data_IF_630439452662
#
_entry.id   IF_630439452662
#
_cell.length_a   1.000
_cell.length_b   1.000
_cell.length_c   1.000
_cell.angle_alpha   90.00
_cell.angle_beta   90.00
_cell.angle_gamma   90.00
#
_symmetry.space_group_name_H-M   'P 1'
#
loop_
_entity.id
_entity.type
_entity.pdbx_description
1 polymer ?
#
# COMPACT_ATOMS: atom_id res chain seq x y z
N UNK A 1 -11.51 11.25 -18.82
CA UNK A 1 -12.67 11.49 -17.68
C UNK A 1 -13.01 12.61 -16.45
N UNK A 2 -14.13 12.99 -16.68
CA UNK A 2 -14.37 14.04 -15.67
C UNK A 2 -13.56 13.56 -14.02
N UNK A 3 -13.49 14.78 -13.25
CA UNK A 3 -12.81 14.42 -12.26
C UNK A 3 -13.71 14.17 -11.51
N UNK A 4 -14.54 13.10 -11.07
CA UNK A 4 -15.26 12.36 -10.16
C UNK A 4 -15.67 11.04 -10.71
N UNK A 5 -16.24 10.43 -9.32
CA UNK A 5 -16.43 8.95 -9.40
C UNK A 5 -17.84 8.85 -9.17
N UNK A 6 -18.93 9.62 -9.36
CA UNK A 6 -20.02 9.86 -9.10
C UNK A 6 -20.82 8.26 -9.68
N UNK A 7 -20.71 7.43 -10.26
CA UNK A 7 -21.25 6.37 -10.95
C UNK A 7 -20.07 5.48 -10.62
N UNK A 8 -19.14 5.53 -9.75
CA UNK A 8 -18.37 4.20 -9.16
C UNK A 8 -19.09 3.07 -8.73
N UNK A 9 -18.86 1.75 -8.71
CA UNK A 9 -19.21 0.68 -8.23
C UNK A 9 -20.59 0.67 -8.31
N UNK A 10 -21.17 1.08 -9.73
CA UNK A 10 -22.86 1.02 -9.97
C UNK A 10 -23.61 -0.33 -9.53
N UNK A 11 -24.77 -0.52 -8.99
CA UNK A 11 -25.12 -2.12 -9.14
C UNK A 11 -26.68 -2.15 -9.23
N UNK A 12 -26.82 -2.35 -10.47
CA UNK A 12 -28.44 -2.42 -10.81
C UNK A 12 -29.14 -2.55 -10.12
N UNK A 13 -30.55 -1.77 -9.66
CA UNK A 13 -31.27 -1.67 -8.88
C UNK A 13 -31.02 -1.54 -7.44
N UNK A 14 -29.88 -1.31 -7.21
CA UNK A 14 -29.75 -0.34 -5.79
C UNK A 14 -28.91 0.61 -6.18
N UNK A 15 -27.98 0.77 -6.22
CA UNK A 15 -27.57 1.99 -6.43
C UNK A 15 -26.72 2.68 -7.75
N UNK A 16 -26.99 4.43 -8.31
CA UNK A 16 -26.50 4.44 -9.53
C UNK A 16 -24.51 4.73 -9.33
N UNK A 17 -24.48 5.04 -7.65
CA UNK A 17 -22.34 4.57 -7.82
C UNK A 17 -22.20 4.77 -5.88
N UNK A 18 -21.55 4.87 -5.54
CA UNK A 18 -21.12 4.56 -4.01
C UNK A 18 -19.41 5.13 -3.67
N UNK A 19 -19.66 5.42 -2.47
CA UNK A 19 -18.38 5.75 -1.64
C UNK A 19 -17.47 4.69 -2.18
N UNK A 20 -17.86 3.09 -1.85
CA UNK A 20 -16.78 2.36 -2.17
C UNK A 20 -15.87 2.06 -3.28
N UNK A 21 -16.66 2.80 -4.04
CA UNK A 21 -16.16 3.35 -5.28
C UNK A 21 -14.59 3.73 -5.84
N UNK A 22 -14.53 4.65 -4.90
CA UNK A 22 -13.82 5.35 -4.56
C UNK A 22 -12.15 4.91 -4.80
N UNK A 23 -12.41 3.01 -4.06
CA UNK A 23 -11.02 2.52 -4.12
C UNK A 23 -10.67 2.13 -5.73
N UNK A 24 -11.54 2.24 -6.29
CA UNK A 24 -11.39 2.01 -7.73
C UNK A 24 -9.93 2.73 -8.73
N UNK A 25 -9.35 4.15 -7.49
CA UNK A 25 -8.86 5.27 -8.39
C UNK A 25 -7.46 4.86 -7.30
N UNK A 26 -6.99 4.13 -6.61
CA UNK A 26 -5.98 4.12 -5.57
C UNK A 26 -5.11 3.84 -6.39
N UNK A 27 -4.76 3.15 -7.71
CA UNK A 27 -3.46 3.18 -8.75
C UNK A 27 -3.47 4.54 -9.26
N UNK A 28 -3.77 5.60 -9.13
CA UNK A 28 -3.54 7.02 -9.54
C UNK A 28 -2.62 7.38 -8.57
N UNK A 29 -2.89 7.19 -7.57
CA UNK A 29 -1.05 7.53 -6.45
C UNK A 29 0.25 7.22 -7.58
N UNK A 30 0.07 5.77 -8.06
CA UNK A 30 1.51 5.28 -8.37
C UNK A 30 1.73 6.29 -10.07
N UNK A 31 0.91 6.15 -10.44
CA UNK A 31 0.89 6.92 -12.24
C UNK A 31 1.33 8.12 -11.87
N UNK A 32 0.69 9.11 -10.78
CA UNK A 32 1.34 10.50 -10.41
C UNK A 32 2.37 10.41 -10.19
N UNK A 33 3.20 9.38 -9.13
CA UNK A 33 4.21 9.27 -8.44
C UNK A 33 5.24 9.22 -10.10
N UNK A 34 4.76 8.60 -10.93
CA UNK A 34 5.93 7.91 -12.25
C UNK A 34 5.81 9.19 -13.49
N UNK A 35 4.80 10.28 -13.00
CA UNK A 35 4.54 11.15 -14.25
C UNK A 35 5.71 12.31 -13.21
N UNK A 36 5.83 12.18 -12.47
CA UNK A 36 6.79 13.28 -11.60
C UNK A 36 8.48 12.97 -12.41
N UNK A 37 8.48 11.41 -12.48
CA UNK A 37 9.95 11.03 -12.55
C UNK A 37 9.93 11.03 -14.68
N UNK A 38 9.08 11.62 -15.18
CA UNK A 38 9.08 11.60 -16.79
C UNK A 38 10.06 12.57 -17.39
N UNK A 39 10.86 12.55 -18.21
CA UNK A 39 11.74 13.72 -18.78
C UNK A 39 10.34 14.09 -19.58
N UNK A 40 10.47 15.66 -19.71
CA UNK A 40 9.81 16.43 -20.69
C UNK A 40 10.36 16.12 -22.33
N UNK A 41 9.52 15.98 -23.24
CA UNK A 41 9.68 15.68 -24.43
C UNK A 41 8.72 17.00 -25.38
N UNK A 42 8.80 16.75 -26.58
CA UNK A 42 7.91 17.63 -27.57
C UNK A 42 6.48 16.90 -27.32
N UNK A 43 6.28 15.71 -26.94
CA UNK A 43 4.95 15.48 -26.12
C UNK A 43 4.62 15.13 -24.82
N UNK A 44 5.11 15.15 -24.51
CA UNK A 44 5.46 15.54 -22.88
C UNK A 44 5.73 16.85 -22.52
N UNK A 45 4.99 18.25 -21.71
CA UNK A 45 5.38 19.53 -21.80
C UNK A 45 4.77 19.72 -19.99
N UNK A 46 5.51 21.13 -20.26
CA UNK A 46 5.09 21.57 -18.74
C UNK A 46 3.46 21.78 -18.21
N UNK A 47 3.22 22.59 -20.04
CA UNK A 47 1.88 22.78 -19.98
C UNK A 47 0.80 21.26 -19.44
N UNK A 48 1.21 20.19 -20.02
CA UNK A 48 0.51 18.66 -20.15
C UNK A 48 0.60 18.64 -18.46
N UNK A 49 1.44 18.92 -17.94
CA UNK A 49 1.95 18.75 -16.29
C UNK A 49 0.79 19.47 -15.62
N UNK A 50 0.74 20.86 -16.31
CA UNK A 50 -0.31 21.92 -15.31
C UNK A 50 -1.40 21.10 -15.66
N UNK A 51 -1.82 20.90 -16.53
CA UNK A 51 -3.73 20.65 -17.04
C UNK A 51 -3.95 19.45 -16.28
N UNK A 52 -3.09 18.26 -16.31
CA UNK A 52 -3.28 17.20 -15.74
C UNK A 52 -3.17 17.63 -14.09
N UNK A 53 -2.68 18.39 -13.30
CA UNK A 53 -2.39 18.94 -11.82
C UNK A 53 -4.11 19.84 -11.52
N UNK A 54 -4.20 20.46 -12.71
CA UNK A 54 -5.76 21.06 -12.90
C UNK A 54 -6.61 19.96 -12.48
N UNK A 55 -6.89 19.14 -13.11
CA UNK A 55 -7.34 17.81 -13.30
C UNK A 55 -7.48 16.86 -11.92
N UNK A 56 -6.34 16.71 -11.36
CA UNK A 56 -6.23 16.19 -9.95
C UNK A 56 -6.90 16.76 -8.89
N UNK A 57 -6.15 18.47 -9.03
CA UNK A 57 -6.78 19.46 -8.26
C UNK A 57 -8.54 19.47 -7.84
N UNK A 58 -9.33 19.23 -9.10
CA UNK A 58 -10.66 19.24 -9.26
C UNK A 58 -10.99 18.04 -9.08
N UNK A 59 -10.25 17.03 -8.80
CA UNK A 59 -10.84 15.53 -8.20
C UNK A 59 -10.58 15.33 -7.06
N UNK A 60 -9.27 16.25 -6.48
CA UNK A 60 -9.07 16.38 -4.86
C UNK A 60 -10.38 17.27 -4.17
N UNK A 61 -10.62 18.07 -4.69
CA UNK A 61 -12.09 18.77 -4.60
C UNK A 61 -13.13 18.18 -4.25
N UNK A 62 -13.61 17.12 -5.34
CA UNK A 62 -14.49 16.80 -5.56
C UNK A 62 -14.41 15.36 -4.13
N UNK A 63 -13.38 14.80 -4.36
CA UNK A 63 -13.12 13.66 -3.67
C UNK A 63 -13.49 13.96 -2.03
N UNK A 64 -13.07 15.25 -1.80
CA UNK A 64 -13.01 15.82 0.02
C UNK A 64 -14.72 16.24 0.35
N UNK A 65 -15.23 16.88 -1.04
CA UNK A 65 -16.43 17.11 -0.61
C UNK A 65 -17.83 17.03 -0.85
N UNK A 66 -17.74 15.65 -2.23
CA UNK A 66 -18.87 14.91 -2.60
C UNK A 66 -19.59 14.06 -1.09
N UNK A 67 -20.43 13.28 -1.34
CA UNK A 67 -21.15 12.96 -0.56
C UNK A 67 -20.48 11.18 -0.76
N UNK A 68 -20.29 10.83 -1.63
CA UNK A 68 -19.24 9.50 -1.53
C UNK A 68 -17.92 9.91 -1.34
N UNK A 69 -17.08 11.06 -1.32
CA UNK A 69 -15.94 11.19 -0.69
C UNK A 69 -15.92 11.14 1.01
N UNK A 70 -17.37 11.80 1.37
CA UNK A 70 -17.41 11.82 2.77
C UNK A 70 -17.75 10.27 3.22
N UNK A 71 -18.57 9.67 2.59
CA UNK A 71 -18.96 8.02 2.78
C UNK A 71 -17.86 7.13 2.99
N UNK A 72 -16.65 7.22 2.18
CA UNK A 72 -15.77 6.04 2.00
C UNK A 72 -14.81 6.90 3.27
N UNK A 73 -14.67 8.24 3.75
CA UNK A 73 -13.67 8.36 4.38
C UNK A 73 -14.08 7.78 6.07
N UNK A 74 -15.53 7.84 6.25
CA UNK A 74 -15.77 7.65 7.24
C UNK A 74 -15.49 5.41 7.62
N UNK A 75 -15.50 4.79 6.33
CA UNK A 75 -14.89 3.40 6.55
C UNK A 75 -13.94 3.55 7.62
N UNK A 76 -14.58 1.98 8.37
CA UNK A 76 -13.36 1.78 9.24
C UNK A 76 -12.43 0.84 9.10
N UNK A 77 -12.46 0.21 8.00
CA UNK A 77 -11.93 -1.05 7.59
C UNK A 77 -11.00 -0.13 6.42
N UNK A 78 -10.12 -1.25 5.32
CA UNK A 78 -9.02 -0.92 4.30
C UNK A 78 -9.12 0.25 3.45
N UNK A 79 -10.90 0.78 3.41
CA UNK A 79 -11.39 1.49 2.38
C UNK A 79 -10.89 2.93 3.10
N UNK A 80 -11.11 3.03 4.45
CA UNK A 80 -10.92 4.67 4.78
C UNK A 80 -9.53 4.88 5.17
N UNK A 81 -8.75 3.73 4.98
CA UNK A 81 -7.04 3.81 4.59
C UNK A 81 -6.66 4.16 3.40
N UNK A 82 -7.55 3.46 2.58
CA UNK A 82 -7.18 3.60 0.99
C UNK A 82 -7.96 5.43 0.27
N UNK A 83 -8.96 5.53 1.05
CA UNK A 83 -9.51 6.96 0.82
C UNK A 83 -8.47 7.89 1.50
N UNK A 84 -7.77 8.04 2.67
CA UNK A 84 -6.46 8.53 3.46
C UNK A 84 -5.29 8.64 2.49
N UNK A 85 -5.20 7.59 1.82
CA UNK A 85 -3.68 7.49 0.82
C UNK A 85 -3.87 8.40 -0.58
N UNK A 86 -5.58 8.30 -0.80
CA UNK A 86 -5.90 9.40 -2.27
C UNK A 86 -5.37 10.43 -1.71
N UNK A 87 -5.90 11.06 -0.63
CA UNK A 87 -6.28 12.30 -0.37
C UNK A 87 -4.63 12.92 0.05
N UNK A 88 -4.07 12.54 0.43
CA UNK A 88 -2.47 12.80 0.41
C UNK A 88 -2.00 12.74 -0.39
N UNK A 89 -1.73 11.65 -1.23
CA UNK A 89 -1.10 11.31 -2.34
C UNK A 89 -1.97 12.49 -3.48
N UNK A 90 -2.81 13.09 -3.57
CA UNK A 90 -3.79 13.88 -4.48
C UNK A 90 -3.16 15.55 -4.11
N UNK A 91 -2.77 15.44 -2.99
CA UNK A 91 -2.49 17.27 -2.36
C UNK A 91 -1.02 17.04 -2.57
N UNK A 92 -0.06 16.06 -2.59
CA UNK A 92 1.03 16.02 -2.39
C UNK A 92 1.80 16.55 -3.90
N UNK A 93 0.94 15.55 -4.79
CA UNK A 93 1.19 15.96 -6.48
C UNK A 93 0.80 17.56 -6.91
N UNK A 94 -0.06 17.97 -6.37
CA UNK A 94 -0.70 19.49 -6.55
C UNK A 94 0.25 20.21 -5.47
N UNK A 95 0.67 20.15 -5.08
CA UNK A 95 1.76 20.89 -4.19
C UNK A 95 0.98 21.70 -3.69
N UNK A 96 -0.03 20.92 -2.74
CA UNK A 96 -0.99 21.21 -1.55
C UNK A 96 -0.79 20.97 0.36
N UNK A 97 0.43 21.01 0.41
CA UNK A 97 1.40 20.26 1.68
C UNK A 97 0.09 20.48 2.70
N UNK A 98 -0.58 21.75 2.85
CA UNK A 98 -0.96 22.39 3.87
C UNK A 98 -2.18 21.21 4.09
N UNK A 99 -2.80 21.41 2.98
CA UNK A 99 -4.00 19.59 3.14
C UNK A 99 -3.86 18.39 3.12
N UNK A 100 -2.40 17.94 2.89
CA UNK A 100 -1.78 16.47 3.00
C UNK A 100 -1.95 16.79 4.64
N UNK A 101 -0.74 17.38 5.35
CA UNK A 101 -0.45 17.71 6.68
C UNK A 101 -1.40 17.65 7.59
N UNK A 102 -2.60 18.89 7.20
CA UNK A 102 -4.05 18.78 8.15
C UNK A 102 -4.65 17.61 7.85
N UNK A 103 -4.73 16.92 6.40
CA UNK A 103 -5.19 15.41 6.58
C UNK A 103 -4.88 14.52 7.30
N UNK A 104 -3.50 14.00 7.39
CA UNK A 104 -3.22 12.67 8.31
C UNK A 104 -3.04 13.04 9.48
N UNK A 105 -3.26 14.56 10.28
CA UNK A 105 -2.81 14.99 11.75
C UNK A 105 -4.31 14.58 11.99
N UNK A 106 -5.31 15.14 11.13
CA UNK A 106 -6.29 14.97 11.93
C UNK A 106 -7.51 13.42 11.31
N UNK A 107 -6.94 12.70 10.52
CA UNK A 107 -7.59 11.44 10.00
C UNK A 107 -6.56 10.38 10.24
N UNK A 108 -5.35 10.59 9.83
CA UNK A 108 -4.73 9.36 9.78
C UNK A 108 -4.19 8.35 11.22
N UNK A 109 -3.80 9.39 12.11
CA UNK A 109 -3.54 9.12 13.79
C UNK A 109 -4.78 8.24 14.02
N UNK A 110 -6.02 8.83 14.14
CA UNK A 110 -7.44 7.91 14.49
C UNK A 110 -7.51 6.95 14.01
N UNK A 111 -7.15 7.08 12.40
CA UNK A 111 -7.48 5.74 11.33
C UNK A 111 -6.58 4.68 12.32
N UNK A 112 -5.88 4.51 12.37
CA UNK A 112 -4.71 3.90 12.75
C UNK A 112 -4.83 3.41 14.12
N UNK A 113 -5.02 3.85 15.53
CA UNK A 113 -5.88 4.22 16.62
C UNK A 113 -6.96 2.86 16.54
N UNK A 114 -8.28 3.13 15.28
CA UNK A 114 -9.33 2.73 15.34
C UNK A 114 -9.13 1.24 14.59
N UNK A 115 -7.79 0.77 13.84
CA UNK A 115 -8.02 0.24 12.88
C UNK A 115 -7.34 -1.09 13.02
N UNK A 116 -6.23 -0.54 14.20
CA UNK A 116 -5.21 -1.85 14.62
C UNK A 116 -5.40 -2.03 16.15
N UNK A 117 -5.49 -2.64 16.29
CA UNK A 117 -5.11 -3.31 18.11
C UNK A 117 -3.59 -3.05 18.78
N UNK A 118 -4.34 -3.14 20.32
CA UNK A 118 -3.00 -3.28 20.51
C UNK A 118 -1.71 -4.23 20.38
N UNK A 119 -2.22 -5.40 20.00
CA UNK A 119 -1.22 -6.67 19.41
C UNK A 119 -0.91 -6.61 18.05
N UNK A 120 -1.40 -5.16 16.94
CA UNK A 120 -0.87 -5.46 16.09
C UNK A 120 -2.01 -5.94 14.78
N UNK A 121 -2.96 -6.47 15.23
CA UNK A 121 -3.84 -7.72 14.66
C UNK A 121 -4.78 -6.38 14.02
N UNK A 122 -5.33 -6.40 12.79
CA UNK A 122 -6.74 -5.83 12.08
C UNK A 122 -8.25 -6.42 12.45
N UNK A 123 -8.79 -5.68 13.06
CA UNK A 123 -9.89 -6.54 13.48
C UNK A 123 -10.89 -6.44 12.10
N UNK A 124 -11.00 -5.71 11.83
CA UNK A 124 -12.28 -5.62 10.59
C UNK A 124 -11.75 -6.34 8.86
N UNK A 125 -10.03 -6.57 9.02
CA UNK A 125 -9.62 -7.31 7.83
C UNK A 125 -9.46 -8.84 7.91
N UNK A 126 -9.50 -9.26 9.67
CA UNK A 126 -9.52 -10.47 10.07
C UNK A 126 -10.96 -11.09 9.48
N UNK A 127 -11.63 -10.18 10.06
CA UNK A 127 -13.27 -10.74 9.78
C UNK A 127 -13.53 -11.25 8.22
N UNK A 128 -12.84 -10.54 7.59
CA UNK A 128 -12.70 -11.03 5.58
C UNK A 128 -12.67 -12.50 5.32
N UNK A 129 -13.14 -12.81 4.48
CA UNK A 129 -13.52 -14.07 3.64
C UNK A 129 -11.67 -13.93 2.98
N UNK A 130 -10.94 -13.23 2.98
CA UNK A 130 -9.56 -13.15 2.27
C UNK A 130 -9.20 -12.41 2.99
N UNK A 131 -9.07 -12.77 4.26
CA UNK A 131 -8.28 -12.17 5.57
C UNK A 131 -6.98 -11.44 5.75
N UNK A 132 -6.37 -12.79 5.15
CA UNK A 132 -4.75 -12.06 4.74
C UNK A 132 -4.45 -11.38 3.93
N UNK A 133 -5.19 -11.66 2.62
CA UNK A 133 -5.37 -10.52 1.85
C UNK A 133 -5.44 -9.01 2.18
N UNK A 134 -6.55 -8.56 3.11
CA UNK A 134 -7.04 -7.59 3.14
C UNK A 134 -6.35 -6.76 4.58
N UNK A 135 -5.47 -7.78 5.49
CA UNK A 135 -4.84 -7.07 6.17
C UNK A 135 -3.41 -6.73 5.73
N UNK A 136 -3.06 -7.58 4.43
CA UNK A 136 -2.03 -6.94 3.89
C UNK A 136 -2.17 -5.95 2.95
N UNK A 137 -3.55 -5.67 2.30
CA UNK A 137 -3.88 -4.48 1.57
C UNK A 137 -3.94 -3.18 2.52
N UNK A 138 -4.31 -3.65 3.44
CA UNK A 138 -4.61 -2.27 4.78
C UNK A 138 -2.86 -1.63 4.87
N UNK A 139 -2.22 -2.67 5.59
CA UNK A 139 -0.63 -2.60 5.58
C UNK A 139 0.44 -1.82 4.29
N UNK A 140 -0.44 -2.11 3.54
CA UNK A 140 0.19 -1.11 2.18
C UNK A 140 -0.26 -0.27 2.03
N UNK A 141 -1.75 0.55 2.39
CA UNK A 141 -2.02 1.81 2.49
C UNK A 141 -1.50 2.64 3.65
N UNK A 142 -0.83 2.29 4.68
CA UNK A 142 -0.58 3.03 5.71
C UNK A 142 0.93 2.47 5.43
N UNK A 143 1.58 2.07 4.88
CA UNK A 143 2.94 1.88 4.08
C UNK A 143 3.22 3.28 3.48
N UNK A 144 1.98 3.11 2.77
CA UNK A 144 2.58 4.37 1.46
C UNK A 144 2.21 5.94 2.20
N UNK A 145 1.35 5.58 3.28
CA UNK A 145 0.58 7.08 4.08
C UNK A 145 1.93 7.51 5.09
N UNK A 146 2.80 6.29 5.74
CA UNK A 146 3.67 6.82 5.94
C UNK A 146 4.81 7.63 5.45
N UNK A 147 5.17 6.74 4.58
CA UNK A 147 6.23 6.98 2.90
C UNK A 147 5.89 9.00 2.54
N UNK A 148 4.82 9.40 2.58
CA UNK A 148 3.95 10.23 2.23
C UNK A 148 4.30 10.90 2.94
N UNK A 149 3.77 10.64 4.61
CA UNK A 149 3.49 11.79 5.78
C UNK A 149 5.39 12.18 5.99
N UNK A 150 6.39 11.20 5.46
CA UNK A 150 7.94 12.02 5.99
C UNK A 150 7.90 12.96 5.21
N UNK A 151 7.72 13.49 3.70
CA UNK A 151 7.71 14.38 3.09
C UNK A 151 6.99 15.32 3.68
N UNK A 152 6.79 15.25 4.60
CA UNK A 152 5.83 16.52 5.42
C UNK A 152 6.32 16.46 6.93
N UNK A 153 7.36 15.89 6.93
CA UNK A 153 8.22 15.65 8.23
C UNK A 153 7.28 15.06 9.47
N UNK A 154 6.66 14.10 9.23
CA UNK A 154 5.14 13.63 10.03
C UNK A 154 6.03 11.92 9.96
N UNK A 155 6.47 11.36 10.95
CA UNK A 155 6.61 10.02 11.21
C UNK A 155 5.48 9.32 11.95
N UNK A 156 4.95 8.49 10.97
CA UNK A 156 3.97 7.65 11.04
C UNK A 156 4.04 6.06 11.90
N UNK A 157 5.76 5.86 11.62
CA UNK A 157 6.27 4.96 11.37
C UNK A 157 6.61 4.53 13.20
N UNK A 158 7.06 5.16 13.75
CA UNK A 158 7.41 5.12 15.13
C UNK A 158 5.97 5.63 16.19
N UNK A 159 5.01 6.27 15.63
CA UNK A 159 3.95 6.67 16.10
C UNK A 159 3.40 5.62 16.91
N UNK A 160 2.90 5.40 18.20
CA UNK A 160 1.94 4.75 18.54
C UNK A 160 0.73 5.54 19.39
N UNK A 161 -0.24 4.90 19.94
CA UNK A 161 -1.29 4.73 20.87
C UNK A 161 -0.29 4.31 22.27
N UNK A 162 -0.63 5.09 23.67
CA UNK A 162 -0.42 4.35 24.77
C UNK A 162 -0.17 2.70 24.86
N UNK A 163 -1.49 2.47 24.70
CA UNK A 163 -1.67 0.89 24.79
C UNK A 163 -0.96 0.25 23.45
N UNK A 164 0.14 0.77 22.89
CA UNK A 164 0.98 -0.21 21.82
C UNK A 164 0.19 -0.32 20.29
N UNK A 165 -1.18 0.28 19.78
CA UNK A 165 -1.36 0.61 18.72
C UNK A 165 -0.33 1.49 17.53
N UNK A 166 -0.01 0.86 16.38
CA UNK A 166 1.16 1.60 15.40
C UNK A 166 1.14 1.17 14.25
N UNK A 167 1.46 1.06 13.12
CA UNK A 167 1.29 0.91 11.64
C UNK A 167 2.48 -0.30 12.54
N UNK A 168 3.80 -0.02 12.49
CA UNK A 168 5.01 -1.47 12.53
C UNK A 168 4.61 -2.13 13.80
N UNK A 169 3.89 -1.97 15.04
CA UNK A 169 3.25 -2.89 15.85
C UNK A 169 2.47 -4.36 15.09
N UNK A 170 1.43 -3.54 13.71
CA UNK A 170 0.69 -4.44 13.17
C UNK A 170 1.22 -4.82 12.03
N UNK A 171 2.31 -4.56 11.45
CA UNK A 171 3.47 -5.05 10.40
C UNK A 171 4.31 -6.54 11.15
N UNK A 172 4.88 -6.51 12.29
CA UNK A 172 5.56 -7.16 12.92
C UNK A 172 4.54 -8.28 13.51
N UNK A 173 3.17 -8.18 13.80
CA UNK A 173 2.52 -8.89 13.75
C UNK A 173 1.68 -9.96 12.75
N UNK A 174 2.38 -9.52 11.72
CA UNK A 174 2.16 -10.25 10.06
C UNK A 174 3.31 -10.55 9.86
N UNK A 175 4.73 -10.69 10.39
CA UNK A 175 5.36 -11.14 10.05
C UNK A 175 5.71 -12.95 10.28
N UNK A 176 5.39 -13.31 11.07
CA UNK A 176 5.86 -14.95 11.39
C UNK A 176 4.45 -15.74 10.60
N UNK A 177 3.64 -15.04 9.92
CA UNK A 177 2.88 -15.37 8.91
C UNK A 177 3.21 -15.32 7.47
N UNK A 178 3.91 -14.78 7.18
CA UNK A 178 4.58 -14.35 5.86
C UNK A 178 5.52 -15.50 5.63
N UNK A 179 6.27 -15.62 6.77
CA UNK A 179 7.69 -17.07 6.71
C UNK A 179 6.82 -18.09 6.99
N UNK A 180 5.89 -18.14 7.08
CA UNK A 180 5.31 -19.37 7.25
C UNK A 180 5.71 -20.22 8.99
N UNK A 181 6.21 -19.65 9.53
CA UNK A 181 6.42 -19.80 11.15
C UNK A 181 5.17 -20.08 12.08
N UNK A 182 4.33 -19.46 11.54
CA UNK A 182 2.97 -19.55 12.43
C UNK A 182 1.86 -19.48 11.41
N UNK A 183 0.75 -20.34 11.19
CA UNK A 183 -0.02 -21.28 10.73
C UNK A 183 -1.66 -19.81 10.93
N UNK A 184 -1.75 -19.71 9.77
CA UNK A 184 -2.97 -18.50 10.06
C UNK A 184 -4.30 -19.47 9.52
N UNK A 185 -4.74 -18.93 11.09
CA UNK A 185 -6.21 -19.50 11.69
C UNK A 185 -7.46 -18.47 11.35
N UNK A 186 -7.61 -17.59 10.38
CA UNK A 186 -8.50 -16.73 9.89
C UNK A 186 -9.02 -16.96 8.61
N UNK A 187 -10.33 -16.95 8.02
CA UNK A 187 -10.77 -17.51 6.45
C UNK A 187 -9.62 -16.43 5.67
N UNK A 188 -9.32 -17.22 4.44
CA UNK A 188 -8.45 -17.17 3.51
C UNK A 188 -8.41 -18.21 2.48
N UNK A 189 -9.85 -17.83 1.85
CA UNK A 189 -10.83 -18.63 0.62
C UNK A 189 -9.60 -19.13 -0.70
N UNK A 190 -9.24 -18.36 -0.39
CA UNK A 190 -8.08 -18.43 -1.86
C UNK A 190 -6.72 -18.34 -1.03
N UNK A 191 -5.87 -18.98 -2.10
CA UNK A 191 -4.10 -18.64 -1.67
C UNK A 191 -3.73 -17.68 -1.63
N UNK A 192 -2.58 -17.33 -0.99
CA UNK A 192 -2.22 -16.24 -1.03
C UNK A 192 -0.58 -16.18 -1.23
N UNK A 193 -0.34 -15.41 -1.73
CA UNK A 193 1.32 -15.45 -1.92
C UNK A 193 1.72 -14.29 -1.04
N UNK A 194 2.86 -14.50 -0.51
CA UNK A 194 3.73 -14.07 0.92
C UNK A 194 4.36 -12.76 -0.42
N UNK A 195 4.83 -12.62 -1.45
CA UNK A 195 5.28 -12.17 -2.20
C UNK A 195 4.79 -10.78 -2.57
N UNK A 196 3.08 -10.77 -2.02
CA UNK A 196 2.45 -9.05 -2.21
C UNK A 196 2.76 -8.56 -1.30
N UNK A 197 3.57 -8.75 0.23
CA UNK A 197 3.69 -8.48 1.02
C UNK A 197 5.34 -7.52 1.15
N UNK A 198 5.83 -8.06 -0.29
CA UNK A 198 7.21 -7.61 -0.38
C UNK A 198 7.48 -5.68 -0.49
N UNK A 199 6.45 -4.92 -1.58
CA UNK A 199 6.55 -3.98 -1.86
C UNK A 199 6.19 -3.01 0.07
N UNK A 200 5.17 -2.89 0.29
CA UNK A 200 4.98 -2.46 2.05
C UNK A 200 6.08 -2.89 2.69
N UNK A 201 6.74 -3.84 2.78
CA UNK A 201 7.77 -4.63 3.63
C UNK A 201 9.11 -3.70 3.76
N UNK A 202 9.53 -3.39 2.08
CA UNK A 202 10.29 -2.67 1.55
C UNK A 202 10.50 -1.17 1.73
N UNK A 203 8.89 -0.46 1.75
CA UNK A 203 8.83 0.86 2.24
C UNK A 203 9.45 1.23 4.10
N UNK A 204 8.67 0.01 4.62
CA UNK A 204 8.61 -0.14 6.01
C UNK A 204 10.21 -0.42 5.94
N UNK A 205 11.26 -1.33 5.62
CA UNK A 205 12.33 -1.67 5.72
C UNK A 205 13.24 0.08 5.36
N UNK A 206 13.18 0.14 4.68
CA UNK A 206 13.81 1.76 3.87
C UNK A 206 13.56 2.52 5.05
N UNK A 207 12.48 3.00 5.24
CA UNK A 207 12.03 4.38 6.59
C UNK A 207 12.38 3.98 7.59
N UNK A 208 12.43 2.57 8.00
CA UNK A 208 12.64 2.86 9.80
C UNK A 208 14.09 2.13 10.31
N UNK A 209 14.54 1.16 9.20
CA UNK A 209 16.01 0.32 9.55
C UNK A 209 15.55 -1.16 10.50
N UNK A 210 14.30 -1.19 10.85
CA UNK A 210 13.86 -2.73 11.54
C UNK A 210 14.44 -3.72 10.90
N UNK A 211 15.49 -4.44 11.67
CA UNK A 211 15.91 -5.49 11.21
C UNK A 211 15.34 -6.36 11.28
N UNK A 212 14.17 -7.10 11.59
CA UNK A 212 13.15 -8.40 11.36
C UNK A 212 12.24 -8.35 10.31
N UNK A 213 11.91 -6.64 10.04
CA UNK A 213 11.34 -6.34 8.81
C UNK A 213 12.40 -6.79 7.60
N UNK A 214 13.86 -6.01 7.48
CA UNK A 214 14.50 -6.10 6.68
C UNK A 214 14.92 -8.04 6.18
N UNK A 215 15.24 -8.47 7.06
CA UNK A 215 15.41 -10.07 7.78
C UNK A 215 14.26 -10.78 6.90
N UNK A 216 12.77 -10.28 7.01
CA UNK A 216 11.70 -10.57 6.18
C UNK A 216 11.25 -10.29 4.76
N UNK A 217 11.79 -8.90 4.34
CA UNK A 217 11.49 -8.91 2.68
C UNK A 217 12.52 -9.90 2.21
N UNK A 218 14.05 -9.81 2.35
CA UNK A 218 15.42 -10.95 1.97
C UNK A 218 14.58 -12.00 2.15
N UNK A 219 13.43 -12.42 2.91
CA UNK A 219 13.56 -13.74 2.49
C UNK A 219 12.05 -13.75 1.36
N UNK A 220 11.10 -13.31 1.10
CA UNK A 220 9.85 -12.98 0.75
C UNK A 220 10.36 -12.20 -0.94
N UNK A 221 11.48 -11.83 -0.87
CA UNK A 221 11.65 -10.97 -2.46
C UNK A 221 12.02 -12.14 -3.24
N UNK A 222 10.83 -12.76 -4.38
CA UNK A 222 10.74 -13.12 -5.40
C UNK A 222 12.30 -12.25 -6.04
N UNK A 223 13.59 -12.81 -6.05
CA UNK A 223 14.27 -12.92 -7.41
C UNK A 223 14.08 -13.35 -8.04
N UNK A 224 13.97 -12.82 -9.54
CA UNK A 224 13.64 -13.32 -10.43
C UNK A 224 15.07 -14.59 -11.46
N UNK A 225 15.98 -13.70 -11.06
CA UNK A 225 17.43 -14.41 -10.91
C UNK A 225 17.96 -15.35 -10.45
N UNK A 226 17.14 -16.36 -9.05
CA UNK A 226 17.20 -17.44 -8.41
C UNK A 226 16.16 -18.38 -9.20
N UNK A 227 15.40 -18.23 -10.45
CA UNK A 227 14.78 -18.96 -10.95
C UNK A 227 15.76 -19.47 -12.69
N UNK A 228 16.77 -18.95 -12.47
CA UNK A 228 17.69 -18.68 -13.37
C UNK A 228 18.62 -20.10 -13.19
N UNK A 229 18.18 -21.53 -13.72
CA UNK A 229 18.92 -22.31 -13.73
C UNK A 229 20.48 -22.37 -13.95
N UNK A 230 20.64 -21.56 -14.80
CA UNK A 230 22.26 -21.56 -15.11
C UNK A 230 23.20 -20.73 -14.45
N UNK A 231 22.79 -20.01 -13.68
CA UNK A 231 23.50 -18.96 -12.38
C UNK A 231 23.02 -19.41 -11.02
N UNK A 232 22.20 -20.63 -10.64
CA UNK A 232 22.42 -21.31 -9.53
C UNK A 232 23.73 -22.12 -9.21
N UNK A 233 23.75 -21.85 -8.05
CA UNK A 233 25.22 -22.20 -7.47
C UNK A 233 25.17 -24.06 -6.99
N UNK A 234 24.01 -24.55 -8.21
CA UNK A 234 24.10 -26.45 -8.44
C UNK A 234 25.28 -26.33 -9.51
N UNK A 235 26.53 -26.19 -9.51
CA UNK A 235 27.27 -27.09 -10.70
C UNK A 235 27.15 -28.71 -10.53
N UNK A 236 26.46 -28.63 -11.42
CA UNK A 236 26.19 -30.14 -12.33
C UNK A 236 27.61 -31.07 -11.94
N UNK A 237 28.41 -31.37 -11.42
CA UNK A 237 29.18 -32.13 -10.94
C UNK A 237 29.37 -33.04 -12.32
N UNK A 238 30.25 -32.25 -12.95
CA UNK A 238 31.27 -32.90 -14.31
C UNK A 238 32.20 -34.48 -13.62
N UNK A 239 31.81 -35.07 -13.14
CA UNK A 239 32.61 -36.73 -12.86
C UNK A 239 33.75 -36.48 -14.04
N UNK A 240 34.65 -35.68 -13.77
CA UNK A 240 36.08 -36.16 -14.46
C UNK A 240 36.24 -37.58 -14.93
N UNK A 241 35.38 -38.21 -15.89
CA UNK A 241 36.39 -39.61 -16.42
C UNK A 241 37.16 -38.88 -17.89
N UNK A 242 38.66 -38.90 -16.38
CA UNK A 242 39.80 -39.21 -17.30
C UNK A 242 40.61 -40.15 -16.39
N UNK A 243 40.57 -41.43 -17.28
CA UNK A 243 41.66 -42.47 -17.26
C UNK A 243 41.19 -43.66 -16.94
N UNK A 244 40.68 -44.86 -17.50
CA UNK A 244 41.93 -46.18 -17.82
C UNK A 244 41.70 -47.20 -18.57
N UNK A 245 42.29 -47.25 -19.46
CA UNK A 245 42.94 -48.37 -19.83
C UNK A 245 41.81 -49.75 -19.91
N UNK A 246 41.56 -50.13 -20.88
CA UNK A 246 42.11 -51.25 -21.61
C UNK A 246 41.77 -51.44 -23.13
#
# INVERSE_FOLDING_TARGET
MNPHLQYAQYIPGKCEGRGLGLIDTMNLCHILDSVTHLPFNAFWTQNDLKDLKKWVESYLEWFLESDHGRKESQEFNNHGTWYDVQVACFAIFCEQEKIARAHIEKHVFPRISTQIEPDGRQSHELARTLSMSYCTFNLTGFSILSRLARKLEIDLWNWKTPDGRGILPAIKWMLPFYLGSKKWNWPQINEFSPSKATFFLSLASEDTGDEEVIETVSKLAEHPWNKISAWGTGVREFHNYATKDK
#
